data_IF_051479250046
#
_entry.id   IF_051479250046
#
_cell.length_a   1.000
_cell.length_b   1.000
_cell.length_c   1.000
_cell.angle_alpha   90.00
_cell.angle_beta   90.00
_cell.angle_gamma   90.00
#
_symmetry.space_group_name_H-M   'P 1'
#
loop_
_entity.id
_entity.type
_entity.pdbx_description
1 polymer ?
#
# COMPACT_ATOMS: atom_id res chain seq x y z
N UNK A 1 -2.78 6.75 -39.31
CA UNK A 1 -3.19 6.64 -37.90
C UNK A 1 -3.76 7.30 -37.76
N UNK A 2 -5.10 7.41 -37.03
CA UNK A 2 -6.28 8.63 -36.88
C UNK A 2 -5.47 8.78 -35.07
N UNK A 3 -5.62 10.20 -34.97
CA UNK A 3 -5.67 10.59 -33.32
C UNK A 3 -6.59 11.28 -32.99
N UNK A 4 -7.02 11.11 -31.65
CA UNK A 4 -8.27 11.48 -31.26
C UNK A 4 -7.59 12.96 -30.40
N UNK A 5 -7.82 14.45 -30.12
CA UNK A 5 -8.08 14.88 -29.35
C UNK A 5 -8.37 14.72 -28.08
N UNK A 6 -8.45 15.12 -26.79
CA UNK A 6 -8.86 14.74 -25.93
C UNK A 6 -9.33 16.00 -25.29
N UNK A 7 -10.32 16.10 -24.94
CA UNK A 7 -10.42 17.52 -24.76
C UNK A 7 -10.56 18.12 -23.56
N UNK A 8 -9.25 19.15 -22.89
CA UNK A 8 -8.89 19.70 -21.88
C UNK A 8 -8.75 20.95 -21.74
N UNK A 9 -9.50 21.14 -20.43
CA UNK A 9 -9.81 23.07 -20.26
C UNK A 9 -8.46 24.39 -20.31
N UNK A 10 -7.11 23.32 -20.24
CA UNK A 10 -5.76 23.53 -20.24
C UNK A 10 -5.55 22.96 -21.36
N UNK A 11 -4.35 24.23 -21.70
CA UNK A 11 -3.58 24.08 -23.03
C UNK A 11 -2.70 22.93 -23.35
N UNK A 12 -2.97 21.85 -22.89
CA UNK A 12 -2.26 20.71 -23.04
C UNK A 12 -3.28 19.31 -24.08
N UNK A 13 -3.35 19.24 -24.50
CA UNK A 13 -4.20 18.08 -25.45
C UNK A 13 -3.37 17.09 -25.16
N UNK A 14 -3.90 15.16 -24.42
CA UNK A 14 -2.90 14.50 -24.96
C UNK A 14 -3.63 14.10 -26.11
N UNK A 15 -2.80 13.54 -27.19
CA UNK A 15 -2.51 12.98 -28.54
C UNK A 15 -2.22 10.87 -28.11
N UNK A 16 -3.54 10.88 -27.73
CA UNK A 16 -3.73 9.18 -27.45
C UNK A 16 -4.12 9.04 -29.00
N UNK A 17 -3.41 7.53 -29.68
CA UNK A 17 -3.98 6.43 -30.94
C UNK A 17 -5.20 5.99 -30.35
N UNK A 18 -6.20 6.14 -31.30
CA UNK A 18 -7.75 6.18 -31.47
C UNK A 18 -8.05 4.46 -30.90
N UNK A 19 -6.92 4.21 -31.22
CA UNK A 19 -7.01 2.47 -31.40
C UNK A 19 -7.07 2.18 -29.19
N UNK A 20 -6.53 3.12 -28.54
CA UNK A 20 -6.74 2.72 -27.01
C UNK A 20 -7.69 4.10 -26.71
N UNK A 21 -8.44 4.39 -27.20
CA UNK A 21 -9.35 5.77 -26.81
C UNK A 21 -10.79 4.48 -26.57
N UNK A 22 -11.21 4.36 -25.71
CA UNK A 22 -12.48 3.92 -24.69
C UNK A 22 -13.43 4.38 -25.44
N UNK A 23 -14.65 3.57 -26.15
CA UNK A 23 -15.39 3.80 -26.95
C UNK A 23 -16.76 3.06 -26.43
N UNK A 24 -17.92 3.90 -26.17
CA UNK A 24 -19.75 3.12 -26.44
C UNK A 24 -19.43 1.90 -26.80
N UNK A 25 -19.98 0.98 -26.46
CA UNK A 25 -19.81 -0.47 -26.91
C UNK A 25 -18.56 -1.01 -27.47
N UNK A 26 -17.55 -1.23 -26.69
CA UNK A 26 -16.30 -1.57 -26.67
C UNK A 26 -16.77 -3.01 -25.78
N UNK A 27 -16.48 -4.27 -26.15
CA UNK A 27 -16.90 -5.27 -25.10
C UNK A 27 -15.66 -6.35 -24.76
N UNK A 28 -15.92 -6.70 -23.68
CA UNK A 28 -14.54 -7.48 -23.21
C UNK A 28 -15.21 -8.91 -22.30
N UNK A 29 -14.23 -10.21 -22.43
CA UNK A 29 -14.67 -11.44 -21.89
C UNK A 29 -15.15 -10.59 -20.69
N UNK A 30 -13.85 -10.41 -20.26
CA UNK A 30 -14.08 -10.15 -18.29
C UNK A 30 -14.00 -8.64 -17.71
N UNK A 31 -14.68 -8.80 -16.74
CA UNK A 31 -14.13 -7.29 -16.40
C UNK A 31 -12.64 -6.58 -15.81
N UNK A 32 -12.01 -7.44 -16.07
CA UNK A 32 -10.79 -7.47 -15.81
C UNK A 32 -10.00 -7.03 -17.02
N UNK A 33 -10.14 -7.41 -18.23
CA UNK A 33 -9.97 -6.79 -19.27
C UNK A 33 -10.09 -5.20 -18.68
N UNK A 34 -11.73 -5.11 -19.53
CA UNK A 34 -12.16 -3.96 -19.21
C UNK A 34 -11.33 -3.12 -18.52
N UNK A 35 -11.13 -3.27 -17.33
CA UNK A 35 -10.19 -2.43 -16.30
C UNK A 35 -8.86 -2.39 -16.76
N UNK A 36 -8.26 -3.54 -17.33
CA UNK A 36 -7.02 -3.26 -17.60
C UNK A 36 -6.85 -2.01 -19.21
N UNK A 37 -7.45 -2.23 -19.93
CA UNK A 37 -7.78 -1.19 -21.56
C UNK A 37 -7.67 -0.30 -20.19
N UNK A 38 -8.87 0.50 -19.87
CA UNK A 38 -9.27 1.71 -19.10
C UNK A 38 -7.97 2.34 -18.34
N UNK A 39 -7.39 1.17 -17.43
CA UNK A 39 -5.98 1.75 -17.03
C UNK A 39 -4.85 2.10 -18.01
N UNK A 40 -4.52 0.89 -18.92
CA UNK A 40 -3.51 1.50 -20.01
C UNK A 40 -4.34 2.69 -20.72
N UNK A 41 -5.04 3.01 -20.96
CA UNK A 41 -5.82 4.63 -21.43
C UNK A 41 -5.23 5.41 -20.93
N UNK A 42 -5.71 5.22 -19.41
CA UNK A 42 -5.26 6.52 -18.62
C UNK A 42 -3.68 6.49 -18.08
N UNK A 43 -3.38 5.68 -18.34
CA UNK A 43 -1.45 5.43 -18.27
C UNK A 43 -1.31 6.69 -19.53
N UNK A 44 -1.98 6.29 -20.52
CA UNK A 44 -1.46 6.80 -22.17
C UNK A 44 -2.04 8.47 -22.06
N UNK A 45 -3.76 8.70 -21.28
CA UNK A 45 -3.60 9.80 -21.37
C UNK A 45 -3.11 10.90 -19.80
N UNK A 46 -2.26 10.31 -19.17
CA UNK A 46 -1.55 10.95 -18.13
C UNK A 46 -2.29 10.83 -16.86
N UNK A 47 -3.59 10.13 -16.74
CA UNK A 47 -4.00 10.50 -15.26
C UNK A 47 -4.09 8.79 -14.44
N UNK A 48 -4.52 8.95 -13.16
CA UNK A 48 -4.62 7.80 -12.52
C UNK A 48 -5.85 7.27 -12.43
N UNK A 49 -6.46 6.42 -11.77
CA UNK A 49 -8.34 6.02 -11.96
C UNK A 49 -8.33 5.40 -10.65
N UNK A 50 -9.47 5.54 -10.47
CA UNK A 50 -9.98 4.42 -9.27
C UNK A 50 -11.11 4.13 -9.58
N UNK A 51 -11.86 2.66 -8.90
CA UNK A 51 -13.23 2.19 -8.74
C UNK A 51 -13.68 2.82 -7.91
N UNK A 52 -15.20 3.90 -8.48
CA UNK A 52 -15.72 4.79 -7.33
C UNK A 52 -16.68 4.24 -7.10
N UNK A 53 -17.95 3.50 -7.89
CA UNK A 53 -18.70 2.30 -7.49
C UNK A 53 -18.55 0.92 -8.39
N UNK A 54 -19.70 0.32 -7.20
CA UNK A 54 -19.46 -1.40 -8.14
C UNK A 54 -20.80 -1.80 -7.50
N UNK A 55 -21.56 -2.13 -8.97
CA UNK A 55 -23.24 -2.35 -8.49
C UNK A 55 -23.08 -3.98 -8.71
N UNK A 56 -23.54 -4.73 -7.90
CA UNK A 56 -24.07 -6.17 -7.48
C UNK A 56 -25.61 -6.68 -8.20
N UNK A 57 -25.49 -8.15 -8.93
CA UNK A 57 -26.52 -8.69 -8.88
C UNK A 57 -25.99 -10.12 -8.43
N UNK A 58 -26.91 -10.29 -7.23
CA UNK A 58 -25.89 -11.40 -6.28
C UNK A 58 -24.69 -11.50 -6.30
N UNK A 59 -23.89 -12.78 -6.97
CA UNK A 59 -22.42 -12.76 -6.66
C UNK A 59 -21.87 -12.24 -7.78
N UNK A 60 -22.53 -11.40 -8.67
CA UNK A 60 -21.97 -11.03 -9.58
C UNK A 60 -21.92 -9.65 -9.72
N UNK A 61 -20.48 -9.26 -10.49
CA UNK A 61 -20.79 -7.21 -10.81
C UNK A 61 -21.41 -7.04 -11.62
N UNK A 62 -22.82 -6.26 -11.76
CA UNK A 62 -23.51 -5.67 -13.04
C UNK A 62 -23.30 -4.54 -13.57
N UNK A 63 -22.55 -4.09 -12.54
CA UNK A 63 -21.83 -2.43 -12.98
C UNK A 63 -20.71 -2.00 -12.58
N UNK A 64 -19.56 -1.33 -13.11
CA UNK A 64 -18.47 -0.70 -12.48
C UNK A 64 -18.33 0.52 -12.78
N UNK A 65 -18.14 1.48 -12.24
CA UNK A 65 -17.81 3.15 -12.61
C UNK A 65 -16.34 3.15 -12.46
N UNK A 66 -15.58 3.58 -13.15
CA UNK A 66 -14.20 3.78 -13.08
C UNK A 66 -13.80 4.86 -13.08
N UNK A 67 -12.89 6.14 -12.41
CA UNK A 67 -13.13 7.43 -12.35
C UNK A 67 -11.62 7.89 -12.60
N UNK A 68 -11.36 9.03 -13.02
CA UNK A 68 -10.01 9.67 -12.81
C UNK A 68 -9.57 9.66 -10.88
N UNK A 69 -8.75 9.66 -10.64
CA UNK A 69 -8.33 9.78 -8.76
C UNK A 69 -7.68 11.81 -8.70
N UNK A 70 -7.84 12.59 -9.69
CA UNK A 70 -7.39 13.42 -9.50
C UNK A 70 -8.53 14.74 -8.75
N UNK A 71 -7.75 15.47 -7.94
CA UNK A 71 -9.06 16.54 -7.25
C UNK A 71 -9.50 17.46 -8.50
N UNK A 72 -10.50 17.36 -8.37
CA UNK A 72 -11.30 18.28 -9.45
C UNK A 72 -12.77 18.07 -9.79
N UNK A 73 -13.68 19.27 -10.37
CA UNK A 73 -15.11 19.35 -10.14
C UNK A 73 -15.40 18.01 -11.36
N UNK A 74 -14.41 18.03 -12.56
CA UNK A 74 -14.67 17.02 -13.42
C UNK A 74 -14.15 16.03 -13.65
N UNK A 75 -13.97 14.90 -14.26
CA UNK A 75 -13.65 14.03 -13.86
C UNK A 75 -13.59 12.86 -15.10
N UNK A 76 -12.85 12.38 -15.56
CA UNK A 76 -12.75 11.42 -17.16
C UNK A 76 -13.52 10.02 -16.35
N UNK A 77 -14.78 9.53 -16.64
CA UNK A 77 -14.70 7.80 -16.35
C UNK A 77 -15.45 7.50 -17.35
N UNK A 78 -15.73 6.12 -17.20
CA UNK A 78 -16.59 4.98 -18.10
C UNK A 78 -17.22 3.83 -16.76
N UNK A 79 -18.24 3.28 -17.35
CA UNK A 79 -19.31 2.67 -16.77
C UNK A 79 -19.37 1.74 -17.69
N UNK A 80 -18.64 0.25 -17.14
CA UNK A 80 -18.58 -1.27 -17.31
C UNK A 80 -19.87 -1.53 -17.08
N UNK A 81 -20.45 -2.17 -18.02
CA UNK A 81 -21.87 -3.22 -17.47
C UNK A 81 -21.97 -4.06 -17.86
N UNK A 82 -21.90 -5.54 -17.58
CA UNK A 82 -22.41 -6.15 -17.57
C UNK A 82 -23.65 -7.11 -18.49
N UNK A 83 -23.11 -7.58 -19.51
CA UNK A 83 -24.44 -7.69 -20.95
C UNK A 83 -24.69 -9.52 -21.06
N UNK A 84 -25.28 -10.03 -21.14
CA UNK A 84 -25.63 -11.05 -21.39
C UNK A 84 -26.24 -11.55 -23.03
N UNK A 85 -24.79 -12.04 -23.62
CA UNK A 85 -24.76 -12.43 -25.25
C UNK A 85 -26.02 -12.58 -25.83
N UNK A 86 -27.02 -12.68 -26.36
CA UNK A 86 -28.04 -13.46 -26.66
C UNK A 86 -27.61 -13.88 -27.99
N UNK A 87 -26.68 -13.68 -28.59
CA UNK A 87 -26.12 -14.20 -30.10
C UNK A 87 -25.69 -15.73 -30.13
N UNK A 88 -25.78 -15.87 -29.32
CA UNK A 88 -25.08 -17.76 -28.69
C UNK A 88 -25.76 -18.18 -29.08
N UNK A 89 -26.22 -19.00 -29.71
CA UNK A 89 -27.31 -20.51 -30.15
C UNK A 89 -27.19 -21.00 -28.70
N UNK A 90 -28.70 -21.01 -28.65
CA UNK A 90 -28.84 -21.97 -26.94
C UNK A 90 -27.66 -23.14 -26.90
N UNK A 91 -26.95 -22.54 -25.63
CA UNK A 91 -25.89 -23.00 -24.70
C UNK A 91 -24.65 -22.97 -24.47
N UNK A 92 -24.57 -21.61 -24.60
CA UNK A 92 -23.47 -20.35 -23.68
C UNK A 92 -23.93 -18.81 -23.46
N UNK A 93 -24.71 -18.79 -22.51
CA UNK A 93 -24.90 -17.35 -22.65
C UNK A 93 -23.64 -16.62 -22.19
N UNK A 94 -22.65 -16.28 -23.20
CA UNK A 94 -21.62 -15.41 -22.47
C UNK A 94 -21.97 -14.44 -22.38
N UNK A 95 -21.64 -14.22 -21.21
CA UNK A 95 -21.80 -13.09 -20.16
C UNK A 95 -20.79 -11.95 -20.96
N UNK A 96 -20.58 -10.92 -21.28
CA UNK A 96 -19.67 -10.36 -21.82
C UNK A 96 -19.51 -8.77 -20.81
N UNK A 97 -19.10 -7.93 -20.54
CA UNK A 97 -18.29 -6.48 -20.25
C UNK A 97 -18.79 -5.64 -21.37
N UNK A 98 -19.34 -4.73 -21.28
CA UNK A 98 -19.22 -3.49 -22.19
C UNK A 98 -19.39 -2.26 -21.43
N UNK A 99 -18.54 -1.19 -22.32
CA UNK A 99 -18.46 0.03 -22.42
C UNK A 99 -19.78 0.63 -22.54
N UNK A 100 -20.53 1.03 -21.49
CA UNK A 100 -22.35 1.47 -21.64
C UNK A 100 -22.24 3.08 -21.50
N UNK A 101 -20.75 3.44 -21.14
CA UNK A 101 -20.74 5.35 -21.42
C UNK A 101 -19.39 5.82 -20.92
N UNK A 102 -18.89 6.79 -21.60
CA UNK A 102 -17.81 7.58 -21.34
C UNK A 102 -17.78 9.21 -21.66
N UNK A 103 -17.05 9.15 -20.65
CA UNK A 103 -17.06 11.06 -20.47
C UNK A 103 -15.54 11.21 -20.07
N UNK A 104 -15.05 11.91 -20.93
CA UNK A 104 -13.46 12.70 -20.96
C UNK A 104 -13.18 13.75 -20.26
N UNK A 105 -13.96 14.58 -19.89
CA UNK A 105 -13.76 15.84 -19.11
C UNK A 105 -12.94 15.79 -18.11
N UNK A 106 -11.65 16.40 -18.30
CA UNK A 106 -10.76 16.64 -16.78
C UNK A 106 -10.86 17.88 -17.30
N UNK A 107 -10.99 18.40 -15.40
CA UNK A 107 -10.91 20.07 -14.93
C UNK A 107 -9.38 19.79 -14.16
N UNK A 108 -8.35 19.32 -15.00
CA UNK A 108 -7.18 18.96 -14.42
C UNK A 108 -5.88 19.16 -15.79
N UNK A 109 -4.93 19.42 -15.84
CA UNK A 109 -4.43 19.33 -17.07
C UNK A 109 -3.77 18.02 -16.68
N UNK A 110 -3.84 17.22 -18.30
CA UNK A 110 -3.04 15.40 -18.15
C UNK A 110 -2.34 15.55 -18.82
N UNK A 111 -0.65 15.35 -18.39
CA UNK A 111 0.56 15.42 -18.78
C UNK A 111 0.67 13.88 -18.59
N UNK A 112 0.92 13.73 -19.84
CA UNK A 112 1.05 11.92 -20.52
C UNK A 112 2.78 11.92 -20.35
N UNK A 113 3.29 12.88 -20.36
CA UNK A 113 4.81 12.89 -19.81
C UNK A 113 5.55 12.59 -18.27
N UNK A 114 4.27 13.07 -17.45
CA UNK A 114 4.69 12.44 -16.21
C UNK A 114 3.96 11.14 -15.60
N UNK A 115 3.27 10.64 -16.91
CA UNK A 115 1.89 9.75 -16.34
C UNK A 115 3.11 8.67 -15.91
N UNK A 116 4.14 8.32 -16.01
CA UNK A 116 5.00 6.95 -15.47
C UNK A 116 5.49 7.02 -14.60
N UNK A 117 5.55 8.40 -13.93
CA UNK A 117 5.98 8.42 -12.35
C UNK A 117 4.41 8.81 -11.47
N UNK A 118 3.13 8.74 -12.03
CA UNK A 118 2.07 8.40 -11.55
C UNK A 118 2.24 7.06 -10.47
N UNK A 119 1.95 7.25 -9.20
CA UNK A 119 1.80 5.54 -8.33
C UNK A 119 1.00 4.60 -9.08
N UNK A 120 0.32 4.86 -9.81
CA UNK A 120 -0.55 3.47 -9.82
C UNK A 120 0.09 2.95 -11.11
N UNK A 121 0.94 3.73 -12.04
CA UNK A 121 1.22 3.27 -13.17
C UNK A 121 2.91 3.26 -12.98
N UNK A 122 3.37 3.18 -11.65
CA UNK A 122 5.01 2.81 -11.45
C UNK A 122 5.01 0.84 -11.39
N UNK A 123 5.95 0.28 -11.42
CA UNK A 123 5.82 -0.97 -11.67
C UNK A 123 7.60 -1.40 -11.35
N UNK A 124 7.94 -1.77 -10.37
CA UNK A 124 9.23 -2.98 -10.64
C UNK A 124 9.16 -4.03 -11.19
N UNK A 125 9.56 -3.96 -12.77
CA UNK A 125 10.29 -5.38 -13.67
C UNK A 125 10.75 -6.27 -12.80
N UNK A 126 10.45 -8.01 -12.81
CA UNK A 126 10.90 -8.79 -12.61
C UNK A 126 12.64 -8.80 -12.71
N UNK A 127 13.31 -8.40 -13.58
CA UNK A 127 14.68 -7.98 -13.92
C UNK A 127 15.52 -6.90 -13.09
N UNK A 128 14.71 -5.66 -12.55
CA UNK A 128 14.83 -4.69 -11.47
C UNK A 128 14.76 -5.46 -10.13
N UNK A 129 13.88 -5.90 -9.40
CA UNK A 129 13.20 -7.00 -8.70
C UNK A 129 14.54 -7.87 -7.72
N UNK A 130 14.79 -8.61 -9.45
CA UNK A 130 16.09 -9.60 -8.61
C UNK A 130 17.10 -8.46 -8.43
N UNK A 131 17.32 -7.91 -9.31
CA UNK A 131 18.68 -6.59 -9.11
C UNK A 131 18.54 -5.94 -7.54
N UNK A 132 17.43 -5.37 -7.32
CA UNK A 132 17.30 -4.50 -5.92
C UNK A 132 17.79 -5.78 -4.89
N UNK A 133 17.13 -6.95 -5.14
CA UNK A 133 17.45 -8.21 -4.06
C UNK A 133 19.23 -8.46 -3.78
N UNK A 134 19.60 -8.35 -5.17
CA UNK A 134 20.81 -8.84 -5.10
C UNK A 134 21.93 -7.47 -4.10
N UNK A 135 21.46 -6.45 -4.79
CA UNK A 135 22.07 -5.14 -3.79
C UNK A 135 21.94 -5.17 -2.58
N UNK A 136 20.66 -5.83 -1.96
CA UNK A 136 20.48 -5.50 -0.33
C UNK A 136 21.09 -6.44 0.05
N UNK A 137 20.98 -8.00 -0.54
CA UNK A 137 22.29 -8.67 0.27
C UNK A 137 23.64 -8.80 0.03
N UNK A 138 24.02 -7.65 -0.92
CA UNK A 138 25.38 -7.10 -1.02
C UNK A 138 25.60 -5.78 0.10
N UNK A 139 24.96 -5.65 1.04
CA UNK A 139 24.58 -4.03 1.71
C UNK A 139 24.81 -2.90 0.93
N UNK A 140 24.69 -2.91 -0.42
CA UNK A 140 24.26 -1.94 -1.38
C UNK A 140 22.95 -0.70 -0.58
N UNK A 141 23.38 0.48 -0.86
CA UNK A 141 22.39 1.13 -0.17
C UNK A 141 21.57 1.27 -1.19
N UNK A 142 20.08 1.77 -1.08
CA UNK A 142 18.66 2.11 -2.01
C UNK A 142 19.12 3.14 -2.62
N UNK A 143 19.45 3.91 -2.55
CA UNK A 143 19.51 5.25 -3.25
C UNK A 143 20.56 4.85 -4.25
N UNK A 144 21.86 4.04 -3.60
CA UNK A 144 22.92 3.86 -4.86
C UNK A 144 21.86 2.52 -5.71
N UNK A 145 21.63 1.61 -5.22
CA UNK A 145 20.85 0.89 -6.18
C UNK A 145 19.64 1.63 -7.32
N UNK A 146 18.66 2.39 -6.58
CA UNK A 146 18.03 3.36 -8.00
C UNK A 146 18.81 3.93 -9.00
N UNK A 147 20.46 5.03 -7.86
CA UNK A 147 20.97 5.59 -9.11
C UNK A 147 21.55 4.50 -10.13
N UNK A 148 22.41 3.28 -10.09
CA UNK A 148 22.80 2.51 -10.51
C UNK A 148 21.67 2.28 -12.44
N UNK A 149 20.14 1.98 -11.49
CA UNK A 149 19.32 1.89 -12.68
C UNK A 149 19.24 3.30 -13.38
N UNK A 150 18.83 4.51 -12.87
CA UNK A 150 19.29 5.88 -13.67
C UNK A 150 20.35 5.85 -14.34
N UNK A 151 21.44 5.68 -14.32
CA UNK A 151 22.79 5.48 -15.14
C UNK A 151 22.65 4.49 -16.19
N UNK A 152 22.32 3.54 -15.65
CA UNK A 152 21.60 2.30 -17.07
C UNK A 152 20.65 2.61 -18.01
N UNK A 153 19.76 3.60 -18.03
CA UNK A 153 18.67 4.04 -18.46
C UNK A 153 18.76 5.64 -19.04
N UNK A 154 20.18 6.09 -18.46
CA UNK A 154 20.19 7.49 -19.14
C UNK A 154 19.37 8.63 -19.04
N UNK A 155 18.18 7.94 -18.04
CA UNK A 155 17.10 8.87 -17.80
C UNK A 155 16.49 8.76 -16.32
N UNK A 156 15.50 9.12 -15.31
CA UNK A 156 15.03 8.57 -14.43
C UNK A 156 13.50 9.05 -15.11
N UNK A 157 13.47 9.18 -16.14
CA UNK A 157 11.55 8.72 -16.89
C UNK A 157 11.58 7.61 -17.48
N UNK A 158 12.56 6.88 -18.22
CA UNK A 158 12.55 5.72 -18.74
C UNK A 158 12.66 4.59 -17.69
N UNK A 159 12.62 4.92 -16.40
CA UNK A 159 12.70 3.74 -15.23
C UNK A 159 11.57 3.32 -15.20
N UNK A 160 10.29 4.29 -15.32
CA UNK A 160 9.19 3.90 -15.00
C UNK A 160 8.79 3.83 -13.07
N UNK A 161 9.74 4.20 -12.06
CA UNK A 161 9.30 3.94 -10.49
C UNK A 161 10.51 4.91 -10.30
N UNK A 162 10.71 5.30 -9.39
CA UNK A 162 11.21 6.28 -8.09
C UNK A 162 12.14 5.28 -7.11
N UNK A 163 13.05 5.77 -6.34
CA UNK A 163 13.93 5.16 -5.11
C UNK A 163 12.87 4.94 -3.81
N UNK A 164 12.03 5.44 -3.51
CA UNK A 164 10.96 5.22 -2.84
C UNK A 164 10.39 3.82 -3.37
N UNK A 165 10.12 3.75 -4.19
CA UNK A 165 9.75 2.25 -4.38
C UNK A 165 10.83 1.29 -4.24
N UNK A 166 11.94 1.47 -4.36
CA UNK A 166 13.23 0.93 -4.24
C UNK A 166 13.01 0.07 -2.83
N UNK A 167 13.10 1.40 -1.82
CA UNK A 167 12.84 1.33 -0.42
C UNK A 167 11.67 0.76 -0.40
N UNK A 168 10.35 0.91 -0.46
CA UNK A 168 9.61 0.03 -0.18
C UNK A 168 9.23 -1.52 -0.50
N UNK A 169 9.92 -1.71 -1.98
CA UNK A 169 9.93 -3.44 -2.37
C UNK A 169 11.12 -3.86 -0.53
N UNK A 170 12.04 -3.37 -0.42
CA UNK A 170 12.81 -3.83 0.33
C UNK A 170 12.19 -4.47 1.41
N UNK A 171 11.51 -2.69 2.26
CA UNK A 171 11.01 -3.01 3.27
C UNK A 171 9.76 -4.27 3.28
N UNK A 172 9.31 -4.40 2.68
CA UNK A 172 7.88 -4.96 2.05
C UNK A 172 8.63 -6.56 2.75
N UNK A 173 9.47 -6.88 1.86
CA UNK A 173 9.86 -8.24 1.99
C UNK A 173 10.70 -8.38 2.96
N UNK A 174 11.28 -7.75 3.93
CA UNK A 174 11.54 -7.63 5.37
C UNK A 174 10.57 -8.31 6.39
N UNK A 175 9.65 -7.68 6.45
CA UNK A 175 8.03 -7.60 7.26
C UNK A 175 7.61 -9.11 6.43
N UNK A 176 7.85 -9.36 5.06
CA UNK A 176 6.84 -10.66 4.74
C UNK A 176 8.36 -11.91 5.53
N UNK A 177 9.57 -11.46 5.69
CA UNK A 177 10.63 -12.68 6.03
C UNK A 177 10.14 -13.15 7.69
N UNK A 178 10.04 -11.73 8.30
CA UNK A 178 9.78 -11.67 10.03
C UNK A 178 8.55 -12.17 9.82
N UNK A 179 7.53 -11.65 9.28
CA UNK A 179 6.18 -12.73 9.55
C UNK A 179 5.89 -14.40 9.31
N UNK A 180 7.02 -14.87 8.22
CA UNK A 180 7.00 -15.87 7.89
C UNK A 180 8.05 -16.77 9.02
N UNK A 181 8.81 -16.07 9.82
CA UNK A 181 10.15 -16.53 10.89
C UNK A 181 8.89 -16.75 12.24
N UNK A 182 8.21 -15.69 12.32
CA UNK A 182 7.39 -15.56 13.59
C UNK A 182 6.57 -16.76 13.46
N UNK A 183 5.40 -17.21 11.86
CA UNK A 183 4.99 -18.21 11.42
C UNK A 183 5.59 -19.68 11.90
N UNK A 184 6.81 -19.50 11.41
CA UNK A 184 7.23 -21.14 11.78
C UNK A 184 8.30 -20.99 13.20
N UNK A 185 8.29 -20.47 13.72
CA UNK A 185 8.35 -19.88 15.30
C UNK A 185 7.37 -20.41 16.04
N UNK A 186 5.92 -19.61 15.80
CA UNK A 186 4.58 -20.03 15.81
C UNK A 186 4.08 -21.60 16.31
N UNK A 187 4.39 -21.69 14.64
CA UNK A 187 4.46 -23.49 14.34
C UNK A 187 5.12 -24.65 15.27
N UNK A 188 6.05 -24.47 15.71
CA UNK A 188 6.93 -25.32 16.70
C UNK A 188 6.40 -25.20 18.25
N UNK A 189 5.48 -24.21 18.56
CA UNK A 189 4.48 -24.53 19.84
C UNK A 189 3.34 -25.32 19.35
N UNK A 190 2.74 -25.52 17.77
CA UNK A 190 1.69 -26.26 17.77
C UNK A 190 1.95 -27.90 17.82
N UNK A 191 3.25 -28.11 17.35
CA UNK A 191 3.69 -29.67 17.01
C UNK A 191 4.18 -30.84 18.34
N UNK A 192 3.59 -30.20 19.69
CA UNK A 192 3.36 -31.21 21.01
C UNK A 192 2.16 -31.59 20.90
N UNK A 193 1.80 -32.65 21.26
CA UNK A 193 0.46 -32.98 21.90
C UNK A 193 0.68 -32.56 23.39
N UNK A 194 -0.92 -31.91 23.28
CA UNK A 194 -1.15 -31.37 24.48
C UNK A 194 -0.67 -32.39 25.86
N UNK A 195 0.03 -32.14 26.47
CA UNK A 195 -0.50 -31.68 27.88
C UNK A 195 -0.64 -30.16 28.35
N UNK A 196 -1.79 -29.42 28.97
CA UNK A 196 -2.04 -28.67 29.27
C UNK A 196 -0.95 -27.79 30.30
N UNK A 197 0.55 -27.26 29.88
CA UNK A 197 1.07 -26.77 31.04
C UNK A 197 0.27 -25.18 30.50
N UNK A 198 -0.68 -24.49 31.11
CA UNK A 198 -1.06 -23.06 31.25
C UNK A 198 0.33 -21.97 31.01
N UNK A 199 -0.49 -21.05 30.09
CA UNK A 199 0.85 -20.57 29.80
C UNK A 199 1.29 -19.61 31.19
N UNK A 200 2.60 -19.08 31.20
CA UNK A 200 2.97 -18.62 32.04
C UNK A 200 2.17 -17.08 33.10
N UNK A 201 1.88 -17.19 33.97
CA UNK A 201 1.03 -15.66 34.23
C UNK A 201 1.83 -14.51 33.47
N UNK A 202 1.17 -13.48 33.27
CA UNK A 202 1.29 -11.78 32.89
C UNK A 202 2.66 -11.85 33.99
N UNK A 203 3.39 -10.87 34.06
CA UNK A 203 4.30 -10.54 34.96
C UNK A 203 3.67 -9.30 35.64
N UNK A 204 3.84 -9.79 37.30
CA UNK A 204 3.08 -8.87 38.02
C UNK A 204 3.11 -7.33 37.46
N UNK A 205 1.78 -6.40 37.14
CA UNK A 205 1.58 -5.41 37.43
C UNK A 205 2.38 -4.64 39.09
N UNK A 206 3.53 -3.57 38.73
CA UNK A 206 3.33 -3.10 40.17
C UNK A 206 3.06 -2.43 40.57
N UNK A 207 1.81 -1.78 39.84
CA UNK A 207 0.66 -0.74 40.25
C UNK A 207 -0.16 -1.37 41.48
N UNK A 208 0.00 -2.74 41.27
CA UNK A 208 -1.37 -3.69 42.18
C UNK A 208 -0.21 -4.11 43.57
N UNK A 209 0.60 -3.80 44.03
CA UNK A 209 1.07 -4.06 45.37
C UNK A 209 0.22 -3.25 46.65
N UNK A 210 -0.97 -4.01 47.17
CA UNK A 210 -0.85 -3.67 48.13
C UNK A 210 0.02 -3.40 49.44
N UNK A 211 0.39 -2.09 50.18
CA UNK A 211 0.82 -1.93 51.24
C UNK A 211 0.91 -3.18 52.57
N UNK A 212 1.82 -4.01 52.44
CA UNK A 212 1.69 -5.24 54.19
C UNK A 212 2.00 -3.97 54.82
N UNK A 213 0.69 -3.88 56.18
CA UNK A 213 1.07 -3.56 57.50
C UNK A 213 2.74 -3.87 58.16
N UNK A 214 2.65 -2.79 58.18
CA UNK A 214 3.93 -2.29 59.62
C UNK A 214 3.58 -2.39 60.21
N UNK A 215 2.21 -2.51 61.43
CA UNK A 215 2.35 -1.56 62.80
C UNK A 215 3.44 -1.78 63.54
N UNK A 216 3.79 -0.43 63.80
CA UNK A 216 4.26 0.08 64.83
C UNK A 216 5.03 -0.86 65.94
N UNK A 217 6.22 -1.10 66.35
CA UNK A 217 6.77 -1.47 67.77
C UNK A 217 6.92 0.02 68.23
N UNK A 218 6.47 0.56 69.19
CA UNK A 218 7.28 1.79 69.78
C UNK A 218 8.15 1.61 71.02
N UNK A 219 9.13 2.34 70.85
CA UNK A 219 10.19 2.74 72.13
C UNK A 219 10.49 2.20 72.92
N UNK A 220 11.67 2.05 72.98
CA UNK A 220 12.39 2.01 74.44
C UNK A 220 13.71 2.33 74.42
N UNK A 221 13.57 3.58 74.74
CA UNK A 221 15.22 4.09 75.20
C UNK A 221 15.48 4.41 76.77
N UNK A 222 17.23 3.38 76.64
CA UNK A 222 17.22 4.12 78.10
C UNK A 222 18.29 5.33 78.18
N UNK A 223 17.77 6.27 78.94
CA UNK A 223 18.30 7.82 79.28
C UNK A 223 19.43 7.63 80.05
N UNK A 224 20.82 7.91 79.91
CA UNK A 224 21.66 8.34 80.89
C UNK A 224 22.62 8.66 79.95
N UNK A 225 24.11 9.39 79.79
CA UNK A 225 23.92 10.71 80.59
C UNK A 225 25.21 11.28 79.65
N UNK A 226 25.43 12.80 79.95
CA UNK A 226 26.22 13.33 78.84
C UNK A 226 27.49 13.80 80.15
N UNK A 227 28.91 13.69 79.95
CA UNK A 227 30.12 14.25 80.32
C UNK A 227 29.78 15.99 80.00
N UNK A 228 29.56 16.54 81.26
CA UNK A 228 30.21 18.14 80.73
C UNK A 228 31.16 18.56 80.85
N UNK A 229 31.78 19.73 80.01
CA UNK A 229 32.90 20.71 79.83
C UNK A 229 33.40 20.68 81.02
N UNK A 230 35.07 20.27 80.99
CA UNK A 230 35.79 20.72 81.85
C UNK A 230 36.18 22.33 81.65
N UNK A 231 36.35 22.76 82.92
CA UNK A 231 36.50 24.20 83.21
C UNK A 231 38.16 24.77 83.32
N UNK A 232 38.27 25.70 83.84
CA UNK A 232 39.38 26.06 82.85
C UNK A 232 40.89 26.92 83.58
N UNK A 233 42.04 27.24 83.04
CA UNK A 233 42.73 27.99 83.53
C UNK A 233 44.07 27.19 84.16
N UNK A 234 45.29 27.56 83.62
CA UNK A 234 46.69 27.02 84.65
C UNK A 234 47.80 27.03 83.31
N UNK A 235 47.94 28.66 84.09
CA UNK A 235 49.79 29.40 83.77
C UNK A 235 50.20 29.49 82.46
#
# INVERSE_FOLDING_TARGET
MDVIQVPSTTRTSCVVDEKFVPKVGMIFKTLEEARKFYKHYSKLAGFSTKIRNTTWDGDKIKNQLIVCTREGRWKSKIFVTLKTNPSAGLNFLARIYTISKVIFNHSHPCCPDQAEMLKQHRELSMFMRRTIKTHKETGIRPSKTYQSFVAAADSHRELGFIEKDVRNYITKKVRNISKEDDAKEFGKYIGHPAELVPPPPPPDDPAHRRPENREVEAAQHPRKSVPGPSDPNGV
#
